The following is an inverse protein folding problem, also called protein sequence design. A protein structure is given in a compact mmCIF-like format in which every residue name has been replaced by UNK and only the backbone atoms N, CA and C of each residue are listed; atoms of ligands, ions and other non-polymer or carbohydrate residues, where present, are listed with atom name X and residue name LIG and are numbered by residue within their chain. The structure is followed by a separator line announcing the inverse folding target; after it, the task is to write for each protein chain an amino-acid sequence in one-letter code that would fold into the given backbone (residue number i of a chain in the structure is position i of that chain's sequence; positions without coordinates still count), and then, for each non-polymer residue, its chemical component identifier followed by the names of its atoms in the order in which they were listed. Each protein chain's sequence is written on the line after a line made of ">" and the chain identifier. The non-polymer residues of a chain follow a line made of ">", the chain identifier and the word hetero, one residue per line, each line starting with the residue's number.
data_IF_009343796392
#
_entry.id   IF_009343796392
#
_cell.length_a   1.000
_cell.length_b   1.000
_cell.length_c   1.000
_cell.angle_alpha   90.00
_cell.angle_beta   90.00
_cell.angle_gamma   90.00
#
_symmetry.space_group_name_H-M   'P 1'
#
loop_
_entity.id
_entity.type
_entity.pdbx_description
1 polymer ?
#
# COMPACT_ATOMS: atom_id res chain seq x y z
N UNK A 1 8.42 -52.18 12.04
CA UNK A 1 8.54 -51.30 11.47
C UNK A 1 8.08 -50.95 9.72
N UNK A 2 8.23 -52.11 9.46
CA UNK A 2 7.50 -51.96 8.02
C UNK A 2 6.38 -51.28 7.72
N UNK A 3 5.11 -51.07 8.20
CA UNK A 3 3.87 -51.10 8.56
C UNK A 3 4.00 -49.24 8.98
N UNK A 4 4.55 -48.72 9.57
CA UNK A 4 4.57 -47.44 10.54
C UNK A 4 4.82 -46.38 9.11
N UNK A 5 5.33 -46.20 8.20
CA UNK A 5 5.98 -45.76 7.30
C UNK A 5 4.96 -45.01 6.28
N UNK A 6 4.10 -46.05 6.02
CA UNK A 6 3.02 -45.83 5.12
C UNK A 6 1.53 -44.47 6.15
N UNK A 7 1.57 -44.96 7.13
CA UNK A 7 1.04 -44.56 8.41
C UNK A 7 1.54 -42.97 8.60
N UNK A 8 2.88 -43.14 8.45
CA UNK A 8 3.46 -41.70 8.96
C UNK A 8 3.35 -40.80 7.79
N UNK A 9 3.59 -41.11 6.42
CA UNK A 9 3.11 -40.06 5.05
C UNK A 9 1.79 -40.17 4.61
N UNK A 10 1.21 -40.71 5.20
CA UNK A 10 -0.53 -40.58 5.59
C UNK A 10 -0.49 -39.31 5.89
N UNK A 11 -0.24 -39.04 7.18
CA UNK A 11 -0.26 -37.94 8.48
C UNK A 11 0.77 -36.70 7.73
N UNK A 12 1.48 -37.36 7.04
CA UNK A 12 2.52 -35.74 6.58
C UNK A 12 1.43 -35.03 4.90
N UNK A 13 0.88 -36.59 4.47
CA UNK A 13 0.12 -35.85 3.36
C UNK A 13 -1.37 -35.10 3.58
N UNK A 14 -1.80 -35.39 4.88
CA UNK A 14 -2.79 -34.82 5.20
C UNK A 14 -2.81 -33.38 6.50
N UNK A 15 -1.22 -33.16 6.52
CA UNK A 15 -0.85 -32.38 6.97
C UNK A 15 -0.76 -31.17 6.19
N UNK A 16 -0.24 -31.13 4.61
CA UNK A 16 -0.36 -30.21 3.87
C UNK A 16 -1.74 -29.53 3.33
N UNK A 17 -2.26 -28.74 4.36
CA UNK A 17 -3.53 -28.17 3.56
C UNK A 17 -2.68 -26.84 2.41
N UNK A 18 -3.83 -26.23 1.77
CA UNK A 18 -3.58 -25.16 1.23
C UNK A 18 -3.47 -23.66 1.69
N UNK A 19 -2.49 -23.13 1.61
CA UNK A 19 -1.80 -21.83 1.79
C UNK A 19 -2.61 -20.95 0.54
N UNK A 20 -3.95 -20.33 1.45
CA UNK A 20 -4.38 -19.25 0.20
C UNK A 20 -3.19 -18.51 0.27
N UNK A 21 -3.37 -17.26 -0.77
CA UNK A 21 -2.65 -16.17 -0.45
C UNK A 21 -3.98 -15.13 -0.43
N UNK A 22 -3.60 -14.42 0.58
CA UNK A 22 -4.43 -13.25 0.82
C UNK A 22 -4.89 -12.73 0.10
N UNK A 23 -3.23 -12.13 -1.05
CA UNK A 23 -4.15 -11.72 -1.97
C UNK A 23 -3.31 -11.73 -3.27
N UNK A 24 -4.11 -11.83 -4.67
CA UNK A 24 -3.51 -11.12 -5.91
C UNK A 24 -2.51 -10.51 -5.84
N UNK A 25 -1.29 -10.71 -6.88
CA UNK A 25 -0.27 -9.75 -6.65
C UNK A 25 0.16 -9.74 -8.23
N UNK A 26 0.36 -8.69 -9.05
CA UNK A 26 0.97 -8.20 -10.36
C UNK A 26 2.06 -7.47 -10.20
N UNK A 27 2.72 -8.13 -10.87
CA UNK A 27 4.01 -6.93 -11.23
C UNK A 27 3.63 -5.99 -12.63
N UNK A 28 4.09 -5.04 -11.79
CA UNK A 28 3.56 -3.76 -12.68
C UNK A 28 2.32 -2.74 -12.03
N UNK A 29 2.37 -1.17 -12.18
CA UNK A 29 1.20 -1.03 -11.83
C UNK A 29 0.39 -0.88 -12.96
N UNK A 30 -1.11 -1.85 -12.38
CA UNK A 30 -1.91 -1.25 -13.44
C UNK A 30 -3.01 -0.08 -13.23
N UNK A 31 -2.65 0.89 -12.37
CA UNK A 31 -3.01 1.73 -12.17
C UNK A 31 -4.14 2.43 -13.28
N UNK A 32 -5.13 3.42 -13.17
CA UNK A 32 -6.00 3.69 -14.62
C UNK A 32 -5.15 5.11 -15.47
N UNK A 33 -5.96 5.45 -16.55
CA UNK A 33 -4.82 6.41 -17.45
C UNK A 33 -5.21 7.68 -17.18
N UNK A 34 -5.93 7.98 -16.63
CA UNK A 34 -6.18 9.55 -15.64
C UNK A 34 -5.10 9.68 -14.50
N UNK A 35 -4.43 8.37 -14.05
CA UNK A 35 -3.33 9.28 -13.23
C UNK A 35 -2.29 9.92 -13.97
N UNK A 36 -1.34 10.74 -13.39
CA UNK A 36 -0.55 11.86 -14.00
C UNK A 36 0.56 10.77 -14.95
N UNK A 37 0.43 11.32 -15.82
CA UNK A 37 1.80 10.63 -16.90
C UNK A 37 3.33 10.30 -16.37
N UNK A 38 3.43 11.69 -15.46
CA UNK A 38 4.90 11.25 -15.40
C UNK A 38 5.11 10.28 -14.16
N UNK A 39 4.04 9.38 -13.40
CA UNK A 39 3.86 7.83 -13.05
C UNK A 39 4.34 6.83 -13.84
N UNK A 40 3.68 6.94 -15.23
CA UNK A 40 3.78 5.86 -16.22
C UNK A 40 5.58 5.04 -15.96
N UNK A 41 6.40 5.57 -16.04
CA UNK A 41 7.84 5.14 -16.36
C UNK A 41 7.79 4.04 -15.07
N UNK A 42 7.44 4.76 -14.15
CA UNK A 42 7.04 3.99 -12.54
C UNK A 42 6.73 2.36 -12.83
N UNK A 43 5.66 2.49 -13.68
CA UNK A 43 4.43 1.26 -13.91
C UNK A 43 5.30 -0.13 -13.76
N UNK A 44 6.57 -0.25 -14.31
CA UNK A 44 7.27 -1.38 -14.29
C UNK A 44 7.79 -1.94 -13.36
N UNK A 45 8.28 -1.04 -12.26
CA UNK A 45 8.65 -1.06 -10.75
C UNK A 45 7.77 -1.35 -9.94
N UNK A 46 6.95 -1.21 -9.73
CA UNK A 46 5.58 -0.91 -9.06
C UNK A 46 4.91 -2.43 -9.35
N UNK A 47 3.56 -2.65 -8.31
CA UNK A 47 3.70 -3.46 -7.60
C UNK A 47 1.83 -3.49 -7.74
N UNK A 48 0.80 -4.42 -8.24
CA UNK A 48 -0.28 -4.17 -7.87
C UNK A 48 -1.15 -5.10 -6.89
N UNK A 49 -1.63 -4.93 -5.98
CA UNK A 49 -1.95 -5.95 -4.77
C UNK A 49 -3.85 -5.77 -4.97
N UNK A 50 -4.67 -6.92 -4.80
CA UNK A 50 -6.06 -6.91 -5.02
C UNK A 50 -6.26 -7.70 -4.10
N UNK A 51 -6.80 -6.99 -2.59
CA UNK A 51 -7.56 -8.01 -1.43
C UNK A 51 -8.75 -9.24 -1.77
N UNK A 52 -8.86 -9.94 -1.17
CA UNK A 52 -9.69 -11.25 -1.45
C UNK A 52 -11.26 -10.67 -0.98
N UNK A 53 -11.32 -9.79 0.10
CA UNK A 53 -12.67 -9.32 0.66
C UNK A 53 -12.85 -8.03 0.26
N UNK A 54 -12.83 -7.48 -0.41
CA UNK A 54 -13.07 -6.13 -1.05
C UNK A 54 -12.07 -5.51 -2.13
N UNK A 55 -12.20 -5.20 -3.47
CA UNK A 55 -11.75 -4.72 -4.63
C UNK A 55 -10.92 -3.74 -4.07
N UNK A 56 -10.02 -3.22 -3.34
CA UNK A 56 -9.27 -2.69 -2.46
C UNK A 56 -8.06 -3.37 -3.40
N UNK A 57 -7.48 -2.06 -4.17
CA UNK A 57 -6.43 -2.23 -4.99
C UNK A 57 -4.83 -1.23 -4.44
N UNK A 58 -4.14 -1.42 -4.40
CA UNK A 58 -3.10 -1.08 -3.65
C UNK A 58 -2.07 -1.14 -4.69
N UNK A 59 -1.18 -0.03 -4.82
CA UNK A 59 0.21 0.53 -6.13
C UNK A 59 0.97 0.56 -4.75
N UNK A 60 2.15 -0.38 -5.19
CA UNK A 60 3.12 -0.27 -4.18
C UNK A 60 4.34 0.52 -5.23
N UNK A 61 5.07 1.27 -4.90
CA UNK A 61 6.21 2.13 -5.59
C UNK A 61 7.30 1.55 -5.45
N UNK A 62 8.04 0.77 -5.23
CA UNK A 62 9.67 1.22 -4.79
C UNK A 62 10.71 2.19 -5.36
N UNK A 63 11.16 3.24 -4.86
CA UNK A 63 12.32 3.90 -5.05
C UNK A 63 13.90 3.43 -4.68
N UNK A 64 14.26 3.63 -5.50
CA UNK A 64 16.11 3.34 -5.58
C UNK A 64 16.93 3.87 -5.53
N UNK A 65 16.57 5.21 -6.13
CA UNK A 65 17.37 6.73 -5.71
C UNK A 65 16.42 7.70 -5.02
N UNK A 66 16.67 8.67 -4.51
CA UNK A 66 16.19 10.24 -3.95
C UNK A 66 15.51 10.93 -4.95
N UNK A 67 16.89 10.64 -6.05
CA UNK A 67 16.07 11.66 -7.47
C UNK A 67 14.51 11.33 -7.72
N UNK A 68 14.39 9.83 -7.97
CA UNK A 68 13.61 9.78 -8.78
C UNK A 68 11.84 9.67 -8.08
N UNK A 69 12.57 9.38 -6.64
CA UNK A 69 11.07 10.05 -5.74
C UNK A 69 10.88 11.42 -5.46
N UNK A 70 11.63 12.42 -5.61
CA UNK A 70 11.43 13.53 -5.66
C UNK A 70 10.67 13.69 -6.81
N UNK A 71 11.24 13.05 -7.71
CA UNK A 71 10.56 13.48 -9.08
C UNK A 71 9.16 13.07 -9.10
N UNK A 72 9.10 12.09 -8.47
CA UNK A 72 7.64 11.32 -8.55
C UNK A 72 6.58 11.76 -7.67
N UNK A 73 7.15 12.56 -6.17
CA UNK A 73 6.74 12.78 -5.45
C UNK A 73 5.13 13.81 -5.30
N UNK A 74 5.76 14.84 -6.11
CA UNK A 74 4.31 16.14 -6.45
C UNK A 74 2.86 15.59 -7.17
N UNK A 75 3.64 14.31 -8.19
CA UNK A 75 2.60 13.60 -8.66
C UNK A 75 1.69 13.08 -8.18
N UNK A 76 2.36 12.09 -7.17
CA UNK A 76 1.98 10.69 -5.99
C UNK A 76 0.93 11.32 -5.30
N UNK A 77 1.07 12.83 -4.41
CA UNK A 77 0.28 13.49 -3.93
C UNK A 77 -1.23 13.69 -4.51
N UNK A 78 -1.10 14.07 -6.52
CA UNK A 78 -2.09 14.19 -6.82
C UNK A 78 -3.37 13.25 -6.79
N UNK A 79 -2.63 12.02 -6.78
CA UNK A 79 -3.69 10.43 -6.83
C UNK A 79 -4.48 10.59 -5.40
N UNK A 80 -4.11 11.25 -4.41
CA UNK A 80 -5.21 10.94 -2.80
C UNK A 80 -6.27 11.90 -3.44
N UNK A 81 -7.23 11.25 -2.51
CA UNK A 81 -8.28 12.27 -1.82
C UNK A 81 -8.02 13.19 -1.26
N UNK A 82 -8.75 14.39 -1.74
CA UNK A 82 -8.68 15.70 -1.08
C UNK A 82 -8.80 15.60 0.91
N UNK A 83 -8.30 15.83 1.43
CA UNK A 83 -8.13 15.97 3.26
C UNK A 83 -7.78 13.87 3.33
N UNK A 84 -7.56 13.15 2.40
CA UNK A 84 -7.37 11.84 3.05
C UNK A 84 -5.51 11.95 3.39
N UNK A 85 -5.14 11.00 4.52
CA UNK A 85 -4.14 11.33 4.72
C UNK A 85 -2.71 10.97 4.31
N UNK A 86 -1.84 11.29 4.70
CA UNK A 86 -0.54 10.53 4.32
C UNK A 86 -0.04 10.15 6.01
N UNK A 87 0.23 8.54 5.67
CA UNK A 87 0.42 7.49 6.32
C UNK A 87 2.17 7.34 6.28
N UNK A 88 2.93 7.55 7.99
CA UNK A 88 4.27 7.59 7.25
C UNK A 88 4.70 6.30 8.35
N UNK A 89 5.12 5.36 7.39
CA UNK A 89 5.82 4.12 7.80
C UNK A 89 7.14 4.07 8.26
N UNK A 90 7.36 2.80 8.49
CA UNK A 90 9.15 3.00 8.79
C UNK A 90 9.65 1.50 7.66
N UNK A 91 10.39 1.64 6.90
CA UNK A 91 11.02 0.41 6.34
C UNK A 91 11.88 -0.43 7.09
N UNK A 92 11.59 -1.71 7.02
CA UNK A 92 11.03 -2.47 5.12
C UNK A 92 9.37 -2.79 5.71
N UNK A 93 9.01 -2.69 4.42
CA UNK A 93 7.46 -2.66 4.20
C UNK A 93 6.75 -3.73 3.51
N UNK A 94 6.15 -4.64 3.66
CA UNK A 94 4.85 -5.91 3.31
C UNK A 94 4.85 -5.15 2.27
N UNK A 95 4.49 -4.05 1.53
CA UNK A 95 4.02 -4.00 0.16
C UNK A 95 5.51 -3.68 -0.71
N UNK A 96 6.57 -3.41 0.21
CA UNK A 96 7.68 -3.46 -1.42
C UNK A 96 8.31 -4.84 -1.34
N UNK A 97 8.22 -5.91 -0.83
CA UNK A 97 8.46 -7.42 -1.09
C UNK A 97 9.69 -7.43 -0.75
N UNK A 98 10.22 -6.46 0.08
CA UNK A 98 12.16 -6.47 0.95
C UNK A 98 12.84 -6.17 -0.77
N UNK A 99 11.83 -5.59 -1.76
CA UNK A 99 12.86 -4.49 -2.57
C UNK A 99 13.46 -3.35 -2.63
N UNK A 100 12.89 -2.88 -1.48
CA UNK A 100 13.61 -2.02 -0.73
C UNK A 100 12.86 -1.22 0.35
N UNK A 101 13.84 -0.40 1.08
CA UNK A 101 13.01 0.10 2.53
C UNK A 101 12.44 1.71 2.49
N UNK A 102 12.28 1.96 0.93
CA UNK A 102 11.75 2.83 0.75
C UNK A 102 11.31 3.13 -0.46
N UNK A 103 9.79 3.55 -0.47
CA UNK A 103 8.57 3.41 -1.26
C UNK A 103 7.61 4.29 -1.01
N UNK A 104 6.43 4.05 -1.87
CA UNK A 104 4.91 4.57 -1.10
C UNK A 104 4.39 3.15 -1.43
N UNK A 105 3.32 3.33 -1.00
CA UNK A 105 1.68 1.89 -0.99
C UNK A 105 0.79 3.23 -1.37
N UNK A 106 -0.16 3.15 -2.20
CA UNK A 106 -1.30 4.33 -2.51
C UNK A 106 -2.72 2.90 -2.50
N UNK A 107 -2.93 3.12 -1.43
CA UNK A 107 -4.57 2.56 -0.99
C UNK A 107 -5.96 2.98 -1.56
N UNK A 108 -6.34 2.44 -2.82
CA UNK A 108 -7.45 2.76 -3.56
C UNK A 108 -8.74 2.05 -3.10
N UNK A 109 -10.12 3.29 -2.80
CA UNK A 109 -11.34 2.69 -2.45
C UNK A 109 -12.25 1.23 -3.19
N UNK A 110 -11.68 1.24 -4.53
CA UNK A 110 -12.21 0.34 -5.77
C UNK A 110 -11.15 0.32 -7.03
N UNK A 111 -11.43 -0.90 -7.26
CA UNK A 111 -11.30 -1.21 -8.79
C UNK A 111 -11.78 -0.04 -9.63
N UNK A 112 -10.90 0.52 -10.56
CA UNK A 112 -11.16 1.25 -11.57
C UNK A 112 -12.68 1.34 -12.00
N UNK A 113 -13.16 2.96 -11.77
CA UNK A 113 -14.48 2.86 -12.51
C UNK A 113 -16.00 3.29 -11.27
N UNK A 114 -15.61 3.46 -10.28
CA UNK A 114 -16.46 4.03 -9.11
C UNK A 114 -16.89 5.44 -9.27
N UNK A 115 -18.00 5.38 -9.52
CA UNK A 115 -18.84 6.39 -9.60
C UNK A 115 -18.57 7.62 -8.81
N UNK A 116 -18.04 9.14 -8.95
CA UNK A 116 -17.54 9.77 -8.11
C UNK A 116 -18.50 10.15 -7.21
N UNK A 117 -19.90 10.34 -6.91
CA UNK A 117 -20.68 9.70 -5.95
C UNK A 117 -20.45 9.12 -4.70
N UNK A 118 -20.23 7.90 -5.41
CA UNK A 118 -19.85 6.93 -4.29
C UNK A 118 -18.50 7.05 -3.28
N UNK A 119 -17.59 7.68 -3.67
CA UNK A 119 -16.00 8.32 -3.43
C UNK A 119 -16.30 9.64 -2.41
N UNK A 120 -17.14 10.21 -2.98
CA UNK A 120 -18.24 11.52 -1.87
C UNK A 120 -18.93 11.10 -0.94
N UNK A 121 -19.64 10.19 -0.96
CA UNK A 121 -20.69 9.41 -0.09
C UNK A 121 -19.48 8.99 1.37
N UNK A 122 -18.91 7.97 0.64
CA UNK A 122 -17.69 7.34 1.24
C UNK A 122 -16.95 8.40 2.09
N UNK A 123 -16.38 9.31 1.71
CA UNK A 123 -15.32 10.41 2.42
C UNK A 123 -16.61 10.84 3.32
N UNK A 124 -17.82 11.46 3.19
CA UNK A 124 -18.44 12.37 4.17
C UNK A 124 -19.16 10.91 5.08
N UNK A 125 -19.42 9.64 5.03
CA UNK A 125 -19.37 8.97 6.16
C UNK A 125 -18.04 8.88 6.81
N UNK A 126 -16.90 8.79 5.84
CA UNK A 126 -15.72 8.52 6.62
C UNK A 126 -15.14 9.83 7.88
N UNK A 127 -15.99 10.87 7.45
CA UNK A 127 -15.63 12.32 7.83
C UNK A 127 -16.16 11.96 9.62
N UNK A 128 -17.70 11.12 9.20
CA UNK A 128 -18.50 11.15 10.48
C UNK A 128 -18.13 10.03 11.32
N UNK A 129 -17.13 8.69 11.34
CA UNK A 129 -17.06 7.50 11.46
C UNK A 129 -15.77 8.02 12.61
N UNK A 130 -15.10 9.26 12.19
CA UNK A 130 -13.64 9.24 12.99
C UNK A 130 -12.47 9.01 12.61
N UNK A 131 -11.03 9.24 13.28
CA UNK A 131 -10.17 8.74 13.08
C UNK A 131 -9.37 7.08 12.33
N UNK A 132 -10.45 6.38 11.57
CA UNK A 132 -10.07 5.79 10.89
C UNK A 132 -10.89 5.33 10.08
N UNK A 133 -11.18 6.07 9.06
CA UNK A 133 -12.31 6.27 8.14
C UNK A 133 -11.70 6.79 6.48
N UNK A 134 -10.32 6.98 6.86
CA UNK A 134 -9.73 7.32 5.81
C UNK A 134 -9.12 5.87 5.18
N UNK A 135 -9.88 4.65 5.69
CA UNK A 135 -9.18 3.59 4.99
C UNK A 135 -10.26 3.45 3.51
N UNK A 136 -11.28 4.45 3.35
CA UNK A 136 -12.44 4.04 3.14
C UNK A 136 -12.22 5.26 1.63
N UNK A 137 -10.96 5.78 1.43
CA UNK A 137 -10.80 7.04 0.56
C UNK A 137 -9.20 6.74 -0.10
N UNK A 138 -8.94 7.15 -1.36
CA UNK A 138 -7.39 7.23 -1.70
C UNK A 138 -6.20 7.22 -0.74
N UNK A 139 -5.68 6.85 -0.17
CA UNK A 139 -4.56 7.60 0.91
C UNK A 139 -3.30 7.19 0.31
N UNK A 140 -2.40 7.63 1.14
CA UNK A 140 -0.52 7.20 0.85
C UNK A 140 -0.11 6.86 2.20
N UNK A 141 0.33 5.37 2.24
CA UNK A 141 1.17 4.91 3.18
C UNK A 141 3.07 5.74 2.68
N UNK A 142 3.88 6.09 3.05
CA UNK A 142 4.75 6.58 2.71
C UNK A 142 5.80 5.85 3.68
N UNK A 143 6.76 5.19 2.44
CA UNK A 143 7.40 3.91 3.79
C UNK A 143 9.17 5.02 3.52
N UNK A 144 9.42 5.42 5.07
CA UNK A 144 10.25 6.25 5.30
C UNK A 144 11.88 5.68 5.42
N UNK A 145 12.77 5.86 5.04
CA UNK A 145 13.97 5.17 4.95
C UNK A 145 15.27 6.15 5.85
N UNK A 146 14.51 7.26 5.91
CA UNK A 146 15.62 8.74 6.00
C UNK A 146 16.59 8.78 5.05
N UNK A 147 16.93 7.75 4.05
CA UNK A 147 18.19 7.74 2.76
C UNK A 147 17.54 8.56 1.15
N UNK A 148 16.26 7.66 0.72
CA UNK A 148 15.84 7.73 -0.18
C UNK A 148 14.65 8.51 0.00
N UNK A 149 13.75 8.17 0.82
CA UNK A 149 12.93 8.91 1.32
C UNK A 149 13.00 9.51 3.02
N UNK A 150 13.50 10.62 2.91
CA UNK A 150 13.86 12.05 4.03
C UNK A 150 12.80 13.38 3.87
N UNK A 151 12.36 12.95 5.26
CA UNK A 151 11.39 13.75 5.50
C UNK A 151 11.49 15.44 5.55
N UNK A 152 13.03 15.36 5.77
CA UNK A 152 13.64 17.30 5.92
C UNK A 152 14.26 17.28 4.49
N UNK A 153 13.68 16.96 3.54
CA UNK A 153 13.72 17.27 2.08
C UNK A 153 12.24 17.06 1.41
N UNK A 154 11.25 16.64 1.72
CA UNK A 154 10.31 16.50 0.81
C UNK A 154 9.62 17.14 1.42
N UNK A 155 8.32 18.32 0.80
CA UNK A 155 7.78 19.01 0.76
C UNK A 155 5.95 18.21 1.83
N UNK A 156 5.51 17.96 2.66
CA UNK A 156 4.56 17.41 3.07
C UNK A 156 3.23 18.63 2.86
N UNK A 157 2.28 18.55 2.58
CA UNK A 157 1.42 19.21 1.89
C UNK A 157 0.89 19.80 3.00
N UNK A 158 0.91 21.14 3.28
CA UNK A 158 0.23 22.05 4.65
C UNK A 158 -0.85 21.14 5.39
N UNK A 159 -2.09 21.64 4.43
CA UNK A 159 -3.33 21.10 4.70
C UNK A 159 -3.31 19.29 4.91
N UNK A 160 -2.65 18.69 4.84
CA UNK A 160 -3.26 17.59 4.96
C UNK A 160 -2.55 16.64 5.97
N UNK A 161 -3.57 15.88 6.49
CA UNK A 161 -3.14 15.25 7.97
C UNK A 161 -2.13 14.07 7.73
N UNK A 162 -1.10 14.33 8.02
CA UNK A 162 -0.07 13.13 8.67
C UNK A 162 -0.16 12.04 9.69
N UNK A 163 -0.31 11.00 9.71
CA UNK A 163 -0.86 10.00 10.85
C UNK A 163 1.26 9.54 11.06
N UNK A 164 2.02 9.78 11.83
CA UNK A 164 3.05 8.93 12.41
C UNK A 164 3.00 7.49 12.66
N UNK A 165 3.42 6.61 11.72
CA UNK A 165 3.09 5.15 12.60
C UNK A 165 4.37 4.60 12.77
N UNK A 166 5.80 5.40 12.36
CA UNK A 166 7.18 4.78 12.53
C UNK A 166 7.45 4.05 13.57
N UNK A 167 7.22 4.37 14.68
CA UNK A 167 7.61 3.85 16.31
C UNK A 167 6.44 3.17 16.76
N UNK A 168 5.45 2.81 16.08
CA UNK A 168 4.05 2.36 16.64
C UNK A 168 3.57 2.74 18.09
N UNK A 169 2.37 2.70 18.15
CA UNK A 169 1.40 2.89 19.45
C UNK A 169 2.32 2.19 20.67
N UNK A 170 3.06 2.83 20.91
CA UNK A 170 3.68 2.23 22.55
C UNK A 170 3.90 0.31 22.71
N UNK A 171 4.78 0.11 22.04
CA UNK A 171 5.47 -0.96 22.83
C UNK A 171 6.72 -0.21 23.81
N UNK A 172 5.70 0.00 24.79
CA UNK A 172 6.90 0.08 26.55
C UNK A 172 6.74 -1.65 26.30
N UNK A 173 8.70 -1.61 26.13
CA UNK A 173 8.64 -3.01 27.00
C UNK A 173 8.35 -3.48 28.61
#
# INVERSE_FOLDING_TARGET
>A
MKRAIPLLAAILILSAGPLYALYQVKDGGDWPKDWPQELEPLRKQARTFEGPMFPQVNYAIPFTTREEFEAAWPHILKVKTEGAPIVLRRGPSFWLDGKGDAGVCIHTLQAHGAPKDKVDAALEEAKKRGAKSWINTTYIELIVDGKIVDLNRIPLPAETLIVDERFGEGKTK
#
